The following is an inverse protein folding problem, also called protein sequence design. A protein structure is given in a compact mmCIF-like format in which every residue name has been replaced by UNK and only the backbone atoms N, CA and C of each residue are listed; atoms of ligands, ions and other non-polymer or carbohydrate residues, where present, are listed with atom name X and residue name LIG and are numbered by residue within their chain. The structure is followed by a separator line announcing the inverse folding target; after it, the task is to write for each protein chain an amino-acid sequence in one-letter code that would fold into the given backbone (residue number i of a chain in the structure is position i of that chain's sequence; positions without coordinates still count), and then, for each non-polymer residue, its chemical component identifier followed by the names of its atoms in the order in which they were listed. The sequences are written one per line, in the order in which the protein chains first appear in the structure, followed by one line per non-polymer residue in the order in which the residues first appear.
data_IF_370764859034
#
_entry.id   IF_370764859034
#
_cell.length_a   1.000
_cell.length_b   1.000
_cell.length_c   1.000
_cell.angle_alpha   90.00
_cell.angle_beta   90.00
_cell.angle_gamma   90.00
#
_symmetry.space_group_name_H-M   'P 1'
#
loop_
_entity.id
_entity.type
_entity.pdbx_description
1 polymer ?
#
# COMPACT_ATOMS: atom_id res chain seq x y z
N UNK A 1 25.84 5.57 2.67
CA UNK A 1 24.97 4.21 2.40
C UNK A 1 23.95 4.31 1.59
N UNK A 2 23.26 4.18 0.42
CA UNK A 2 21.81 4.23 0.22
C UNK A 2 20.85 2.54 0.39
N UNK A 3 20.05 2.88 0.79
CA UNK A 3 18.98 2.14 1.18
C UNK A 3 17.72 1.67 0.31
N UNK A 4 17.51 0.71 0.31
CA UNK A 4 16.43 -0.20 -0.93
C UNK A 4 15.29 -0.81 -0.13
N UNK A 5 14.29 -0.29 0.26
CA UNK A 5 12.68 -0.92 0.41
C UNK A 5 11.94 -1.69 -0.63
N UNK A 6 11.86 -3.26 -0.50
CA UNK A 6 10.73 -3.79 -0.88
C UNK A 6 10.11 -4.17 -0.12
N UNK A 7 8.64 -3.52 -1.00
CA UNK A 7 7.44 -3.90 -0.16
C UNK A 7 6.16 -4.56 -1.15
N UNK A 8 5.58 -5.25 -0.42
CA UNK A 8 4.38 -5.83 -1.16
C UNK A 8 3.26 -5.15 -1.21
N UNK A 9 2.39 -5.03 -2.26
CA UNK A 9 0.96 -4.85 -2.33
C UNK A 9 0.15 -5.19 -1.29
N UNK A 10 -0.49 -4.31 -0.44
CA UNK A 10 -2.07 -4.15 0.44
C UNK A 10 -2.66 -5.19 0.05
N UNK A 11 -2.95 -6.24 0.96
CA UNK A 11 -4.04 -6.88 0.73
C UNK A 11 -5.48 -6.71 0.28
N UNK A 12 -6.12 -7.56 -1.06
CA UNK A 12 -7.16 -7.26 -1.48
C UNK A 12 -8.10 -8.14 -0.99
N UNK A 13 -9.40 -7.12 -1.29
CA UNK A 13 -11.09 -8.14 -0.82
C UNK A 13 -11.17 -9.18 -1.51
N UNK A 14 -11.69 -10.31 -1.32
CA UNK A 14 -11.85 -11.49 -1.91
C UNK A 14 -13.82 -11.65 -1.45
N UNK A 15 -14.14 -10.36 -0.70
CA UNK A 15 -15.80 -10.48 -0.76
C UNK A 15 -16.75 -10.92 -1.52
N UNK A 16 -16.14 -10.68 -2.53
CA UNK A 16 -17.18 -10.61 -3.99
C UNK A 16 -16.12 -11.38 -4.64
N UNK A 17 -16.72 -12.47 -5.03
CA UNK A 17 -16.25 -13.71 -6.07
C UNK A 17 -16.80 -13.20 -7.72
N UNK A 18 -17.50 -11.97 -8.02
CA UNK A 18 -17.72 -12.08 -8.85
C UNK A 18 -16.59 -11.14 -9.99
N UNK A 19 -15.87 -10.23 -9.16
CA UNK A 19 -14.90 -9.52 -9.64
C UNK A 19 -13.54 -10.10 -9.79
N UNK A 20 -12.90 -9.29 -11.17
CA UNK A 20 -11.73 -9.33 -11.89
C UNK A 20 -11.03 -9.41 -11.27
N UNK A 21 -9.61 -9.85 -10.65
CA UNK A 21 -8.16 -9.66 -9.79
C UNK A 21 -7.87 -8.30 -10.27
N UNK A 22 -7.86 -7.71 -11.07
CA UNK A 22 -7.55 -6.40 -11.35
C UNK A 22 -8.61 -5.00 -10.80
N UNK A 23 -9.55 -5.82 -10.96
CA UNK A 23 -10.79 -4.49 -9.91
C UNK A 23 -11.23 -5.02 -9.01
N UNK A 24 -10.39 -5.87 -8.17
CA UNK A 24 -10.86 -6.26 -6.55
C UNK A 24 -10.09 -5.01 -5.48
N UNK A 25 -11.32 -5.11 -4.90
CA UNK A 25 -10.87 -3.33 -3.87
C UNK A 25 -9.50 -4.23 -2.90
N UNK A 26 -9.41 -2.99 -2.21
CA UNK A 26 -8.30 -3.55 -1.00
C UNK A 26 -9.43 -4.00 0.05
N UNK A 27 -8.80 -5.03 1.10
CA UNK A 27 -9.52 -5.84 2.07
C UNK A 27 -9.77 -4.08 3.42
N UNK A 28 -10.43 -4.41 3.91
CA UNK A 28 -10.53 -3.07 5.79
C UNK A 28 -9.06 -3.50 6.44
N UNK A 29 -8.59 -4.72 6.52
CA UNK A 29 -7.21 -4.69 6.67
C UNK A 29 -6.27 -4.59 6.27
N UNK A 30 -5.81 -4.71 4.41
CA UNK A 30 -5.44 -4.31 3.80
C UNK A 30 -5.20 -2.54 3.77
N UNK A 31 -6.31 -1.71 3.88
CA UNK A 31 -6.31 -0.42 4.00
C UNK A 31 -5.76 0.09 5.71
N UNK A 32 -5.60 -0.71 6.45
CA UNK A 32 -4.96 -0.54 7.70
C UNK A 32 -3.59 -0.90 7.98
N UNK A 33 -3.61 -1.51 7.24
CA UNK A 33 -1.72 -2.41 7.08
C UNK A 33 -1.23 -1.30 6.45
N UNK A 34 -1.67 -0.61 5.42
CA UNK A 34 -1.47 0.37 4.05
C UNK A 34 -1.28 1.36 5.09
N UNK A 35 -1.92 2.13 5.67
CA UNK A 35 -1.65 3.56 6.77
C UNK A 35 -0.68 3.74 7.75
N UNK A 36 -0.65 2.04 8.19
CA UNK A 36 0.62 1.65 8.94
C UNK A 36 1.69 1.63 8.82
N UNK A 37 1.87 1.15 7.52
CA UNK A 37 3.17 1.39 7.05
C UNK A 37 4.09 2.84 6.29
N UNK A 38 2.99 3.46 5.95
CA UNK A 38 2.54 4.65 5.43
C UNK A 38 3.00 6.03 6.60
N UNK A 39 2.68 5.28 7.95
CA UNK A 39 3.13 6.36 8.89
C UNK A 39 4.61 5.99 9.58
N UNK A 40 4.77 4.59 9.25
CA UNK A 40 6.07 4.16 10.10
C UNK A 40 7.23 4.97 9.10
N UNK A 41 7.06 5.04 7.41
CA UNK A 41 7.89 5.62 6.87
C UNK A 41 7.72 7.27 6.92
N UNK A 42 6.82 7.70 7.43
CA UNK A 42 6.88 8.99 7.20
C UNK A 42 7.44 9.52 8.52
N UNK A 43 7.62 8.87 9.81
CA UNK A 43 7.90 9.42 10.99
C UNK A 43 9.25 9.06 10.97
N UNK A 44 9.72 8.22 9.85
CA UNK A 44 11.24 7.71 9.92
C UNK A 44 11.96 9.02 8.90
N UNK A 45 12.62 9.98 9.76
CA UNK A 45 13.55 11.26 9.61
C UNK A 45 14.52 11.07 8.27
N UNK A 46 15.09 9.45 8.07
CA UNK A 46 15.97 9.34 7.34
C UNK A 46 16.30 8.84 6.12
N UNK A 47 15.17 8.52 5.72
CA UNK A 47 14.63 8.54 4.76
C UNK A 47 14.55 9.65 3.81
N UNK A 48 15.42 9.86 2.59
CA UNK A 48 15.22 11.21 1.83
C UNK A 48 13.99 10.81 1.08
N UNK A 49 13.92 11.80 -0.04
CA UNK A 49 11.86 12.24 -0.55
C UNK A 49 11.69 11.12 -0.89
N UNK A 50 11.08 10.33 -0.39
CA UNK A 50 10.32 9.34 -0.92
C UNK A 50 9.63 9.75 -2.25
N UNK A 51 10.43 9.39 -3.08
CA UNK A 51 10.14 9.69 -4.62
C UNK A 51 8.10 9.32 -4.33
N UNK A 52 7.37 9.57 -4.56
CA UNK A 52 5.40 9.55 -3.98
C UNK A 52 5.23 8.91 -4.85
N UNK A 53 5.11 7.46 -5.32
CA UNK A 53 4.38 6.71 -6.27
C UNK A 53 3.75 5.60 -5.61
N UNK A 54 3.59 6.62 -3.81
CA UNK A 54 2.35 5.71 -3.42
C UNK A 54 1.51 6.30 -3.63
N UNK A 55 0.89 6.37 -4.94
CA UNK A 55 -0.56 6.48 -5.09
C UNK A 55 -1.42 5.38 -4.90
N UNK A 56 -2.36 5.68 -3.79
CA UNK A 56 -3.48 4.56 -3.47
C UNK A 56 -4.24 4.01 -4.65
N UNK A 57 -3.85 3.27 -4.97
CA UNK A 57 -4.68 2.65 -6.56
C UNK A 57 -6.41 2.70 -6.02
N UNK A 58 -6.76 3.63 -5.87
CA UNK A 58 -8.02 3.77 -6.10
C UNK A 58 -8.83 2.79 -7.07
N UNK A 59 -9.02 1.35 -6.84
CA UNK A 59 -9.32 0.24 -7.50
C UNK A 59 -10.58 0.71 -7.02
N UNK A 60 -11.75 1.19 -8.41
CA UNK A 60 -12.60 1.88 -8.25
C UNK A 60 -13.87 0.63 -8.66
#
# INVERSE_FOLDING_TARGET
MKKIFFLRHAKSSWSDFSLKDFDRPLSTRGIQDAELMGNYFKAKKNLGPLCHNFKPVKKN
#
